data_IF_141166406760
#
_entry.id   IF_141166406760
#
_cell.length_a   1.000
_cell.length_b   1.000
_cell.length_c   1.000
_cell.angle_alpha   90.00
_cell.angle_beta   90.00
_cell.angle_gamma   90.00
#
_symmetry.space_group_name_H-M   'P 1'
#
loop_
_entity.id
_entity.type
_entity.pdbx_description
1 polymer ?
#
# COMPACT_ATOMS: atom_id res chain seq x y z
N UNK A 1 13.37 18.50 -4.37
CA UNK A 1 12.54 17.99 -4.47
C UNK A 1 12.79 17.20 -5.53
N UNK A 2 12.87 16.00 -6.03
CA UNK A 2 12.77 15.50 -7.11
C UNK A 2 11.79 15.65 -8.58
N UNK A 3 12.32 15.86 -9.52
CA UNK A 3 11.44 16.35 -10.53
C UNK A 3 10.21 15.54 -10.66
N UNK A 4 10.62 14.30 -10.40
CA UNK A 4 9.22 13.09 -10.45
C UNK A 4 8.54 12.65 -9.62
N UNK A 5 8.99 13.49 -8.62
CA UNK A 5 7.91 13.52 -7.25
C UNK A 5 6.40 14.14 -7.28
N UNK A 6 6.68 14.98 -7.23
CA UNK A 6 5.66 16.10 -7.51
C UNK A 6 4.51 15.68 -8.47
N UNK A 7 4.83 15.09 -10.06
CA UNK A 7 3.72 15.00 -10.80
C UNK A 7 3.09 13.21 -10.26
N UNK A 8 3.88 12.54 -9.61
CA UNK A 8 3.33 10.79 -9.20
C UNK A 8 2.63 11.42 -8.04
N UNK A 9 2.28 11.93 -7.32
CA UNK A 9 1.81 12.67 -5.94
C UNK A 9 0.75 13.16 -5.95
N UNK A 10 1.06 14.01 -7.33
CA UNK A 10 -0.77 14.65 -8.16
C UNK A 10 -1.35 13.85 -8.90
N UNK A 11 -0.86 12.68 -9.21
CA UNK A 11 -0.80 11.79 -9.84
C UNK A 11 -2.15 10.84 -8.98
N UNK A 12 -1.39 10.09 -7.69
CA UNK A 12 -1.75 9.62 -7.16
C UNK A 12 -3.36 10.65 -6.62
N UNK A 13 -2.94 11.84 -5.60
CA UNK A 13 -4.26 12.42 -5.33
C UNK A 13 -5.14 13.15 -6.17
N UNK A 14 -5.48 13.15 -7.65
CA UNK A 14 -6.35 13.14 -8.53
C UNK A 14 -6.79 12.36 -8.55
N UNK A 15 -6.79 10.61 -8.41
CA UNK A 15 -7.31 9.46 -8.53
C UNK A 15 -7.93 8.67 -7.29
N UNK A 16 -7.48 9.21 -5.93
CA UNK A 16 -7.79 9.67 -5.03
C UNK A 16 -9.27 10.55 -4.65
N UNK A 17 -9.29 11.57 -5.29
CA UNK A 17 -10.13 12.83 -5.64
C UNK A 17 -11.43 12.09 -6.11
N UNK A 18 -11.21 11.07 -7.18
CA UNK A 18 -12.15 10.28 -7.92
C UNK A 18 -12.74 9.13 -7.23
N UNK A 19 -11.98 8.20 -6.20
CA UNK A 19 -11.68 6.93 -6.27
C UNK A 19 -13.21 6.96 -4.45
N UNK A 20 -12.61 8.18 -3.92
CA UNK A 20 -12.78 8.37 -2.51
C UNK A 20 -14.21 9.31 -2.59
N UNK A 21 -15.75 8.50 -3.46
CA UNK A 21 -16.79 8.63 -3.79
C UNK A 21 -17.79 7.89 -3.39
N UNK A 22 -17.60 7.37 -1.87
CA UNK A 22 -18.43 6.39 -1.21
C UNK A 22 -19.83 6.81 -0.69
N UNK A 23 -20.63 5.75 -1.21
CA UNK A 23 -21.81 5.89 -0.30
C UNK A 23 -22.08 4.34 0.60
N UNK A 24 -22.96 4.96 1.58
CA UNK A 24 -23.22 3.88 2.23
C UNK A 24 -24.49 2.47 1.40
N UNK A 25 -23.80 1.14 1.26
CA UNK A 25 -24.16 0.32 0.77
C UNK A 25 -24.53 -1.09 1.38
N UNK A 26 -25.64 -1.75 1.92
CA UNK A 26 -26.18 -2.83 2.45
C UNK A 26 -25.07 -3.99 1.45
N UNK A 27 -25.06 -4.95 2.43
CA UNK A 27 -24.63 -6.45 1.43
C UNK A 27 -25.78 -7.07 0.94
N UNK A 28 -25.89 -7.34 -0.47
CA UNK A 28 -26.27 -8.05 -1.21
C UNK A 28 -26.69 -9.67 -0.91
N UNK A 29 -25.55 -10.16 -0.14
CA UNK A 29 -25.05 -11.59 -0.22
C UNK A 29 -25.59 -11.90 1.19
N UNK A 30 -25.11 -11.10 2.67
CA UNK A 30 -25.84 -11.34 3.77
C UNK A 30 -26.71 -10.24 4.41
N UNK A 31 -27.88 -10.64 4.67
CA UNK A 31 -28.80 -9.82 5.70
C UNK A 31 -28.46 -9.16 6.58
N UNK A 32 -28.89 -7.61 6.77
CA UNK A 32 -28.42 -6.82 7.97
C UNK A 32 -27.00 -6.68 8.13
N UNK A 33 -26.15 -6.99 7.06
CA UNK A 33 -25.12 -6.65 6.74
C UNK A 33 -24.34 -5.48 6.36
N UNK A 34 -22.94 -4.85 6.50
CA UNK A 34 -22.61 -3.72 5.92
C UNK A 34 -21.43 -4.00 6.23
N UNK A 35 -20.33 -4.44 5.03
CA UNK A 35 -19.05 -4.47 4.95
C UNK A 35 -18.39 -4.29 3.55
N UNK A 36 -17.40 -4.09 3.96
CA UNK A 36 -16.39 -3.14 2.68
C UNK A 36 -16.39 -3.87 1.50
N UNK A 37 -17.15 -3.60 0.58
CA UNK A 37 -17.30 -4.80 -0.42
C UNK A 37 -15.59 -4.38 -1.50
N UNK A 38 -15.07 -3.78 -1.23
CA UNK A 38 -13.57 -3.99 -1.63
C UNK A 38 -12.75 -5.36 -0.93
N UNK A 39 -12.91 -5.70 0.16
CA UNK A 39 -12.33 -6.69 0.72
C UNK A 39 -13.30 -7.91 0.48
N UNK A 40 -13.79 -7.68 0.76
CA UNK A 40 -15.58 -9.06 0.46
C UNK A 40 -15.04 -9.61 -1.00
N UNK A 41 -15.53 -8.87 -1.82
CA UNK A 41 -15.56 -8.85 -3.37
C UNK A 41 -16.68 -9.70 -3.40
N UNK A 42 -17.96 -9.89 -2.96
CA UNK A 42 -18.59 -10.95 -3.40
C UNK A 42 -19.69 -10.64 -4.45
N UNK A 43 -19.85 -9.49 -5.15
CA UNK A 43 -20.37 -8.95 -5.84
C UNK A 43 -19.27 -8.36 -6.67
N UNK A 44 -19.64 -8.56 -7.85
CA UNK A 44 -18.25 -7.90 -8.88
C UNK A 44 -18.64 -6.43 -9.21
N UNK A 45 -20.01 -6.17 -9.58
CA UNK A 45 -21.04 -5.33 -10.06
C UNK A 45 -20.26 -4.17 -9.11
N UNK A 46 -20.22 -4.68 -8.13
CA UNK A 46 -19.71 -3.54 -6.41
C UNK A 46 -18.26 -2.96 -6.81
N UNK A 47 -17.36 -3.66 -7.67
CA UNK A 47 -16.06 -3.21 -7.44
C UNK A 47 -15.91 -2.31 -8.90
N UNK A 48 -14.78 -1.57 -8.39
CA UNK A 48 -14.21 -0.57 -10.20
C UNK A 48 -12.88 -1.45 -10.31
N UNK A 49 -12.59 -0.39 -11.48
CA UNK A 49 -11.57 -1.54 -12.42
C UNK A 49 -10.31 -0.50 -11.18
N UNK A 50 -9.60 -1.57 -10.75
CA UNK A 50 -8.04 -1.43 -10.09
C UNK A 50 -7.12 -0.27 -10.83
N UNK A 51 -6.64 0.60 -10.09
CA UNK A 51 -5.84 1.79 -10.78
C UNK A 51 -4.15 1.87 -10.19
N UNK A 52 -3.23 1.60 -10.91
CA UNK A 52 -1.82 1.36 -10.69
C UNK A 52 -0.98 2.53 -10.78
N UNK A 53 -0.77 3.18 -10.05
CA UNK A 53 0.69 4.68 -10.03
C UNK A 53 1.70 4.16 -9.75
N UNK A 54 2.46 4.46 -10.49
CA UNK A 54 3.88 4.06 -10.79
C UNK A 54 5.01 4.96 -10.87
N UNK A 55 5.52 5.83 -9.78
CA UNK A 55 6.56 6.78 -10.43
C UNK A 55 7.91 5.76 -10.74
N UNK A 56 8.24 4.73 -10.39
CA UNK A 56 9.48 3.86 -10.44
C UNK A 56 8.71 2.05 -10.17
N UNK A 57 9.88 1.24 -11.08
CA UNK A 57 9.74 -0.36 -10.49
C UNK A 57 9.00 -0.33 -9.37
N UNK A 58 9.84 0.42 -8.17
CA UNK A 58 9.71 -0.58 -6.72
C UNK A 58 8.84 0.66 -5.80
N UNK A 59 8.54 1.93 -6.46
CA UNK A 59 7.50 2.81 -6.06
C UNK A 59 6.47 3.20 -6.95
N UNK A 60 4.98 2.63 -6.06
CA UNK A 60 3.92 2.65 -6.43
C UNK A 60 2.62 2.47 -5.76
N UNK A 61 1.24 2.52 -6.04
CA UNK A 61 0.68 2.80 -5.55
C UNK A 61 -0.48 2.02 -6.29
N UNK A 62 -1.20 1.14 -5.38
CA UNK A 62 -2.40 0.42 -5.91
C UNK A 62 -3.85 0.98 -5.34
N UNK A 63 -4.61 1.43 -5.82
CA UNK A 63 -5.84 2.11 -5.76
C UNK A 63 -7.17 1.20 -5.95
N UNK A 64 -8.10 0.86 -5.47
CA UNK A 64 -8.59 -0.25 -5.65
C UNK A 64 -10.15 0.23 -4.85
N UNK A 65 -11.12 0.40 -5.61
CA UNK A 65 -12.06 1.12 -5.41
C UNK A 65 -13.69 0.37 -5.71
N UNK A 66 -14.81 0.21 -4.26
CA UNK A 66 -16.01 -0.27 -4.46
C UNK A 66 -17.13 0.68 -4.41
N UNK A 67 -18.38 0.54 -4.39
CA UNK A 67 -19.32 1.57 -3.83
C UNK A 67 -19.34 1.97 -2.42
N UNK A 68 -18.48 0.82 -1.18
CA UNK A 68 -18.78 1.90 0.21
C UNK A 68 -17.54 2.07 0.15
N UNK A 69 -16.18 1.49 -0.08
CA UNK A 69 -15.12 1.23 -0.07
C UNK A 69 -13.93 1.39 -0.94
N UNK A 70 -12.63 2.08 -0.42
CA UNK A 70 -11.37 2.14 -1.04
C UNK A 70 -10.04 1.83 -0.53
N UNK A 71 -9.63 0.47 -0.85
CA UNK A 71 -8.51 0.56 -0.62
C UNK A 71 -7.14 0.94 -1.38
N UNK A 72 -6.25 1.20 -0.51
CA UNK A 72 -5.15 2.25 -0.75
C UNK A 72 -3.45 0.95 -0.61
N UNK A 73 -2.97 0.86 -1.51
CA UNK A 73 -1.78 -0.03 -1.22
C UNK A 73 -0.51 0.51 -1.71
N UNK A 74 0.48 0.99 -0.75
CA UNK A 74 1.78 1.59 -1.12
C UNK A 74 2.89 0.95 -1.05
N UNK A 75 3.85 0.71 -2.00
CA UNK A 75 5.29 0.15 -2.22
C UNK A 75 6.39 1.24 -2.08
N UNK A 76 7.13 1.09 -0.97
CA UNK A 76 7.82 2.30 -0.76
C UNK A 76 9.02 1.98 -1.21
N UNK A 77 9.92 3.65 -1.43
CA UNK A 77 11.39 3.25 -1.67
C UNK A 77 11.74 2.40 -1.05
N UNK A 78 12.98 1.40 -1.70
CA UNK A 78 14.13 1.10 -0.81
C UNK A 78 15.09 0.53 -1.61
N UNK A 79 16.09 1.29 -1.27
CA UNK A 79 17.24 1.71 -2.28
C UNK A 79 18.70 0.63 -1.34
N UNK A 80 18.38 0.19 -0.10
CA UNK A 80 19.41 -0.68 0.54
C UNK A 80 18.80 -2.04 1.32
N UNK A 81 19.51 -2.82 1.93
CA UNK A 81 19.13 -3.78 3.21
C UNK A 81 18.52 -3.03 4.14
N UNK A 82 19.30 -2.20 4.95
CA UNK A 82 19.28 -1.49 5.80
C UNK A 82 17.80 -0.71 5.55
N UNK A 83 17.67 -0.06 4.75
CA UNK A 83 15.98 1.08 4.31
C UNK A 83 15.02 -0.14 4.24
N UNK A 84 15.26 -1.49 3.64
CA UNK A 84 14.17 -2.76 3.66
C UNK A 84 13.83 -3.23 4.96
N UNK A 85 14.38 -3.32 5.78
CA UNK A 85 13.96 -3.62 7.28
C UNK A 85 13.55 -2.45 7.64
N UNK A 86 14.57 -1.33 7.59
CA UNK A 86 13.55 -0.06 8.52
C UNK A 86 12.04 -0.03 7.80
N UNK A 87 11.75 0.21 6.48
CA UNK A 87 10.39 -0.04 6.29
C UNK A 87 9.58 -0.69 6.94
N UNK A 88 10.25 -2.08 6.90
CA UNK A 88 8.93 -3.34 7.29
C UNK A 88 8.89 -3.00 8.71
N UNK A 89 9.66 -3.04 9.76
CA UNK A 89 9.78 -2.37 10.98
C UNK A 89 8.53 -1.36 11.36
N UNK A 90 9.22 0.16 10.63
CA UNK A 90 8.25 1.02 10.71
C UNK A 90 6.73 0.62 10.17
N UNK A 91 6.43 0.03 8.66
CA UNK A 91 5.03 -0.03 8.42
C UNK A 91 4.20 -0.74 9.64
N UNK A 92 5.08 -2.37 9.79
CA UNK A 92 4.81 -2.74 10.85
C UNK A 92 4.45 -2.52 12.46
N UNK A 93 5.28 -1.40 12.75
CA UNK A 93 4.65 -0.53 14.11
C UNK A 93 3.39 -0.18 13.79
N UNK A 94 2.91 0.65 12.41
CA UNK A 94 2.09 1.34 12.50
C UNK A 94 0.65 0.23 12.45
N UNK A 95 0.93 -0.44 11.53
CA UNK A 95 0.17 -1.32 11.74
C UNK A 95 -0.37 -2.44 13.00
N UNK A 96 0.61 -2.41 14.06
CA UNK A 96 0.27 -2.55 15.46
C UNK A 96 -0.71 -1.71 15.98
N UNK A 97 -0.86 -0.51 15.50
CA UNK A 97 -1.74 0.34 16.37
C UNK A 97 -3.12 0.60 15.25
N UNK A 98 -3.62 0.04 14.69
CA UNK A 98 -4.30 0.34 13.50
C UNK A 98 -5.89 0.23 14.25
N UNK A 99 -5.74 -0.17 15.72
CA UNK A 99 -6.77 0.18 16.07
C UNK A 99 -7.35 1.62 16.43
N UNK A 100 -6.27 2.18 17.33
CA UNK A 100 -6.17 3.86 17.13
C UNK A 100 -6.55 4.40 15.77
N UNK A 101 -5.92 3.90 14.82
CA UNK A 101 -5.66 4.59 13.49
C UNK A 101 -6.59 3.83 12.54
N UNK A 102 -7.43 4.12 12.89
CA UNK A 102 -8.85 3.47 12.21
C UNK A 102 -9.03 3.05 10.29
N UNK A 103 -8.06 3.96 9.50
CA UNK A 103 -8.08 3.33 8.07
C UNK A 103 -7.02 2.94 7.81
N UNK A 104 -6.14 2.42 8.95
CA UNK A 104 -5.02 1.41 8.53
C UNK A 104 -5.28 0.24 8.46
N UNK A 105 -4.69 -0.65 7.80
CA UNK A 105 -5.33 -1.98 7.59
C UNK A 105 -4.02 -2.73 7.86
N UNK A 106 -4.40 -4.17 9.39
CA UNK A 106 -3.86 -4.88 9.93
C UNK A 106 -2.89 -5.39 8.93
N UNK A 107 -2.96 -5.44 7.69
CA UNK A 107 -1.67 -6.63 7.09
C UNK A 107 -1.82 -5.98 5.50
N UNK A 108 -0.46 -5.35 5.17
CA UNK A 108 -0.36 -5.34 3.82
C UNK A 108 -0.79 -6.18 2.88
N UNK A 109 -1.53 -5.45 1.24
CA UNK A 109 -1.86 -6.19 0.55
C UNK A 109 -0.91 -6.90 -0.43
N UNK A 110 -0.88 -8.60 -0.20
CA UNK A 110 0.43 -9.47 -1.21
C UNK A 110 0.23 -9.02 -2.32
N UNK A 111 1.02 -8.82 -3.35
CA UNK A 111 1.34 -8.92 -4.90
C UNK A 111 1.36 -11.03 -5.00
N UNK A 112 0.12 -11.57 -5.71
CA UNK A 112 0.96 -12.86 -6.54
C UNK A 112 0.22 -12.66 -7.88
N UNK A 113 1.35 -13.52 -8.57
CA UNK A 113 0.66 -13.48 -10.02
C UNK A 113 0.77 -14.96 -10.38
N UNK A 114 0.14 -15.10 -11.62
CA UNK A 114 -1.20 -16.32 -12.01
C UNK A 114 -0.04 -16.25 -12.82
N UNK A 115 0.41 -17.64 -13.76
CA UNK A 115 1.20 -17.37 -14.76
C UNK A 115 0.07 -18.67 -15.37
N UNK A 116 -0.20 -18.62 -16.59
CA UNK A 116 -1.30 -19.12 -18.10
C UNK A 116 -0.32 -19.20 -18.89
N UNK A 117 -0.01 -21.45 -19.56
CA UNK A 117 0.71 -21.36 -20.58
C UNK A 117 1.95 -20.86 -20.97
N UNK A 118 2.96 -21.06 -19.46
CA UNK A 118 4.48 -20.23 -20.30
C UNK A 118 4.55 -18.73 -20.25
N UNK A 119 3.65 -18.00 -20.08
CA UNK A 119 3.97 -16.14 -19.93
C UNK A 119 3.64 -16.04 -18.72
N UNK A 120 4.39 -15.69 -18.36
CA UNK A 120 4.04 -14.38 -16.63
C UNK A 120 3.53 -13.57 -16.54
N UNK A 121 2.36 -13.90 -16.69
CA UNK A 121 1.34 -12.39 -16.83
C UNK A 121 1.02 -12.29 -15.54
N UNK A 122 1.95 -10.92 -14.88
CA UNK A 122 1.36 -10.64 -13.50
C UNK A 122 0.31 -10.29 -13.44
N UNK A 123 -0.37 -11.28 -12.63
CA UNK A 123 -2.35 -10.60 -12.59
C UNK A 123 -2.38 -10.57 -10.87
N UNK A 124 -2.77 -9.36 -10.68
CA UNK A 124 -2.70 -9.24 -8.89
C UNK A 124 -3.65 -10.04 -8.39
N UNK A 125 -3.56 -11.15 -7.88
CA UNK A 125 -4.57 -12.30 -7.44
C UNK A 125 -4.35 -11.51 -5.87
N UNK A 126 -5.29 -10.57 -5.27
CA UNK A 126 -5.87 -10.37 -4.37
C UNK A 126 -6.37 -11.73 -3.52
N UNK A 127 -6.27 -12.72 -2.17
CA UNK A 127 -6.74 -13.74 -1.74
C UNK A 127 -8.31 -13.30 -2.06
N UNK A 128 -8.95 -14.25 -3.16
CA UNK A 128 -10.01 -14.33 -2.67
C UNK A 128 -10.57 -15.98 -2.47
N UNK A 129 -11.18 -16.22 -1.36
CA UNK A 129 -11.88 -17.24 -1.21
C UNK A 129 -12.77 -17.85 -2.36
N UNK A 130 -12.59 -17.04 -3.11
CA UNK A 130 -14.19 -17.55 -4.36
C UNK A 130 -13.90 -17.07 -5.56
N UNK A 131 -12.90 -17.87 -6.14
CA UNK A 131 -11.68 -18.25 -7.75
C UNK A 131 -12.56 -17.42 -8.64
N UNK A 132 -12.72 -15.64 -8.43
CA UNK A 132 -12.56 -14.54 -9.62
C UNK A 132 -11.73 -13.65 -9.90
N UNK A 133 -11.35 -13.48 -10.90
CA UNK A 133 -9.75 -12.69 -11.43
C UNK A 133 -9.99 -11.82 -11.73
N UNK A 134 -10.17 -10.43 -11.71
CA UNK A 134 -9.91 -9.36 -12.35
C UNK A 134 -8.22 -8.79 -12.66
N UNK A 135 -8.46 -8.97 -13.81
CA UNK A 135 -6.74 -9.09 -14.51
C UNK A 135 -6.72 -7.55 -14.51
N UNK A 136 -4.85 -6.61 -13.77
CA UNK A 136 -4.98 -5.62 -14.12
C UNK A 136 -3.30 -5.76 -15.47
N UNK A 137 -4.09 -5.38 -16.73
CA UNK A 137 -2.47 -5.70 -17.66
C UNK A 137 -1.07 -4.79 -17.08
N UNK A 138 -0.25 -5.24 -17.10
CA UNK A 138 1.34 -4.20 -17.08
C UNK A 138 2.30 -5.27 -16.60
N UNK A 139 2.00 -5.82 -15.98
CA UNK A 139 3.63 -6.82 -15.21
C UNK A 139 4.38 -7.87 -16.10
N UNK A 140 5.09 -7.62 -16.31
CA UNK A 140 6.28 -9.08 -16.93
C UNK A 140 7.04 -9.55 -15.59
N UNK A 141 7.44 -10.34 -14.98
CA UNK A 141 7.95 -11.03 -14.29
C UNK A 141 9.76 -10.94 -15.47
N UNK A 142 10.69 -10.26 -14.87
CA UNK A 142 11.66 -10.27 -15.77
C UNK A 142 12.41 -11.97 -14.82
N UNK A 143 12.89 -12.77 -15.46
CA UNK A 143 13.26 -14.17 -15.51
C UNK A 143 13.81 -14.34 -14.02
N UNK A 144 13.52 -15.62 -13.37
CA UNK A 144 14.03 -17.11 -12.83
C UNK A 144 15.40 -16.82 -12.42
N UNK A 145 15.00 -16.26 -10.64
CA UNK A 145 16.42 -16.60 -9.91
C UNK A 145 14.98 -17.07 -8.53
N UNK A 146 16.29 -17.86 -7.69
CA UNK A 146 15.33 -18.18 -6.69
C UNK A 146 15.70 -17.40 -5.39
N UNK A 147 15.02 -15.95 -5.57
CA UNK A 147 14.96 -15.31 -4.67
C UNK A 147 14.42 -14.36 -5.16
N UNK A 148 12.95 -14.08 -4.70
CA UNK A 148 11.87 -13.51 -4.73
C UNK A 148 11.87 -12.55 -4.83
N UNK A 149 12.09 -11.26 -5.83
CA UNK A 149 11.99 -9.96 -5.52
C UNK A 149 10.22 -9.90 -5.20
N UNK A 150 10.45 -9.84 -3.97
CA UNK A 150 9.17 -9.13 -3.43
C UNK A 150 8.14 -8.22 -3.65
N UNK A 151 7.80 -8.28 -5.15
CA UNK A 151 7.02 -7.01 -5.66
C UNK A 151 5.44 -6.54 -4.78
N UNK A 152 6.01 -7.13 -3.35
CA UNK A 152 4.67 -6.82 -2.24
C UNK A 152 4.08 -5.24 -2.21
N UNK A 153 3.20 -4.99 -1.78
CA UNK A 153 3.01 -4.06 -0.54
C UNK A 153 3.36 -3.62 0.88
N UNK A 154 4.05 -2.84 1.16
CA UNK A 154 4.49 -2.40 2.67
C UNK A 154 3.75 -2.01 3.72
N UNK A 155 2.41 -1.38 2.88
CA UNK A 155 1.69 -0.81 3.87
C UNK A 155 0.05 -0.54 3.08
N UNK A 156 -1.11 -0.53 3.54
CA UNK A 156 -2.43 -0.72 2.85
C UNK A 156 -3.03 0.36 3.94
N UNK A 157 -4.11 0.68 3.32
CA UNK A 157 -5.24 1.68 3.80
C UNK A 157 -6.37 0.90 3.33
N UNK A 158 -7.38 1.06 4.14
CA UNK A 158 -8.78 0.83 3.94
C UNK A 158 -9.83 1.97 4.55
N UNK A 159 -10.00 2.68 3.46
CA UNK A 159 -11.47 4.49 3.64
C UNK A 159 -12.72 3.29 3.54
N UNK A 160 -13.64 3.31 4.44
CA UNK A 160 -15.05 3.24 3.73
C UNK A 160 -15.81 4.55 4.25
N UNK A 161 -17.37 4.32 3.96
CA UNK A 161 -18.27 5.02 3.78
C UNK A 161 -18.38 6.39 4.97
N UNK A 162 -18.52 5.10 6.51
CA UNK A 162 -18.39 5.55 7.55
C UNK A 162 -17.40 6.35 7.73
N UNK A 163 -16.03 6.52 7.36
CA UNK A 163 -15.12 6.96 7.54
C UNK A 163 -15.06 8.11 7.03
N UNK A 164 -15.79 8.62 5.76
CA UNK A 164 -16.02 9.39 5.20
C UNK A 164 -17.18 10.47 5.62
N UNK A 165 -18.18 9.91 5.99
CA UNK A 165 -19.58 10.77 7.57
C UNK A 165 -18.79 11.29 8.57
N UNK A 166 -17.77 10.73 8.56
CA UNK A 166 -17.48 10.87 10.49
C UNK A 166 -16.06 12.47 9.76
N UNK A 167 -15.41 12.31 9.21
CA UNK A 167 -14.06 12.77 8.39
C UNK A 167 -14.30 13.50 7.44
N UNK A 168 -13.58 14.50 6.77
CA UNK A 168 -13.64 14.96 6.02
C UNK A 168 -12.88 14.24 4.90
N UNK A 169 -13.41 14.25 3.88
CA UNK A 169 -12.53 13.48 2.75
C UNK A 169 -11.87 14.17 2.09
N UNK A 170 -11.53 15.78 2.06
CA UNK A 170 -10.01 16.11 1.40
C UNK A 170 -9.05 15.74 2.62
N UNK A 171 -9.12 16.24 3.99
CA UNK A 171 -8.55 15.43 4.13
C UNK A 171 -7.75 14.20 5.05
N UNK A 172 -8.81 13.65 4.44
CA UNK A 172 -8.25 11.75 4.46
C UNK A 172 -7.21 11.55 3.05
N UNK A 173 -7.23 12.28 1.81
CA UNK A 173 -6.61 12.52 0.97
C UNK A 173 -5.51 13.40 1.53
N UNK A 174 -5.72 14.13 1.69
CA UNK A 174 -4.67 15.34 2.35
C UNK A 174 -3.59 14.34 3.22
N UNK A 175 -3.68 13.73 4.43
CA UNK A 175 -3.44 12.57 5.28
C UNK A 175 -2.67 11.85 4.29
N UNK A 176 -3.25 10.97 3.50
CA UNK A 176 -2.87 9.85 2.55
C UNK A 176 -1.45 10.68 2.00
N UNK A 177 -1.65 11.47 1.32
CA UNK A 177 -0.61 12.16 0.36
C UNK A 177 0.56 12.33 1.24
N UNK A 178 0.36 13.25 2.70
CA UNK A 178 1.44 13.39 3.38
C UNK A 178 2.21 12.74 3.87
N UNK A 179 1.24 11.59 4.15
CA UNK A 179 2.26 9.75 4.57
C UNK A 179 3.05 9.57 3.98
N UNK A 180 2.78 9.58 2.24
CA UNK A 180 3.45 9.05 1.45
C UNK A 180 5.08 10.34 1.24
N UNK A 181 4.85 11.57 1.51
CA UNK A 181 5.82 12.26 1.53
C UNK A 181 6.89 12.31 2.62
N UNK A 182 6.44 11.80 3.66
CA UNK A 182 7.15 11.89 4.97
C UNK A 182 7.59 10.33 5.26
N UNK A 183 7.01 9.74 4.61
CA UNK A 183 7.36 8.09 4.75
C UNK A 183 9.32 8.01 4.36
N UNK A 184 9.16 8.66 3.33
CA UNK A 184 10.83 8.62 2.87
C UNK A 184 12.05 9.25 4.05
N UNK A 185 11.41 10.39 4.46
CA UNK A 185 12.06 11.09 5.37
C UNK A 185 12.30 10.38 6.40
N UNK A 186 11.34 10.12 7.05
CA UNK A 186 11.42 9.35 8.33
C UNK A 186 12.51 8.15 8.35
N UNK A 187 12.36 6.96 7.43
CA UNK A 187 12.91 5.97 6.80
C UNK A 187 14.87 6.45 7.25
N UNK A 188 14.93 7.80 5.94
CA UNK A 188 16.28 8.54 6.40
C UNK A 188 16.67 8.44 6.54
N UNK A 189 15.64 9.26 8.11
CA UNK A 189 16.40 9.58 9.46
C UNK A 189 16.37 8.74 10.37
N UNK A 190 15.84 7.62 10.23
CA UNK A 190 15.69 6.19 11.36
C UNK A 190 17.24 6.00 10.37
N UNK A 191 17.62 5.81 9.40
CA UNK A 191 19.13 5.49 8.77
C UNK A 191 20.23 6.18 9.29
N UNK A 192 20.06 7.36 9.30
CA UNK A 192 21.26 8.27 9.79
C UNK A 192 21.08 8.14 11.29
N UNK A 193 20.05 8.03 11.74
CA UNK A 193 20.59 7.84 13.19
C UNK A 193 20.55 6.42 13.86
N UNK A 194 20.66 5.52 13.16
CA UNK A 194 21.60 4.22 13.27
C UNK A 194 23.20 4.24 12.82
N UNK A 195 22.96 4.94 11.65
CA UNK A 195 24.74 4.66 11.39
C UNK A 195 25.48 5.85 12.36
N UNK A 196 24.87 7.01 13.10
CA UNK A 196 25.48 7.71 14.13
C UNK A 196 25.96 6.95 15.26
N UNK A 197 24.78 6.23 16.22
CA UNK A 197 24.86 5.47 16.95
C UNK A 197 25.63 4.39 16.82
N UNK A 198 26.10 3.77 15.84
CA UNK A 198 26.71 2.55 15.84
C UNK A 198 28.15 3.54 15.41
N UNK A 199 28.55 4.73 14.90
CA UNK A 199 30.10 4.52 14.77
C UNK A 199 30.27 5.53 16.12
N UNK A 200 29.45 5.71 17.14
CA UNK A 200 29.56 6.57 18.24
C UNK A 200 30.00 4.77 19.43
N UNK A 201 29.60 3.84 19.31
CA UNK A 201 29.39 2.98 19.91
C UNK A 201 30.72 1.97 19.39
N UNK A 202 31.40 2.08 18.11
CA UNK A 202 32.24 1.52 17.89
C UNK A 202 33.70 2.59 18.62
N UNK A 203 33.60 3.93 17.92
CA UNK A 203 34.67 4.87 18.71
C UNK A 203 34.71 4.62 20.06
N UNK A 204 33.52 4.70 21.42
CA UNK A 204 33.80 4.21 22.54
C UNK A 204 34.37 3.07 22.87
N UNK A 205 34.31 1.63 22.03
CA UNK A 205 34.43 0.43 22.06
C UNK A 205 35.89 0.16 22.01
N UNK A 206 36.56 1.39 21.04
CA UNK A 206 38.26 0.99 20.70
C UNK A 206 38.84 1.81 21.58
N UNK A 207 38.14 2.83 22.36
CA UNK A 207 38.77 3.56 23.04
C UNK A 207 39.39 2.76 24.62
N UNK A 208 39.59 1.42 24.71
CA UNK A 208 39.34 0.87 25.63
C UNK A 208 40.64 0.07 25.23
N UNK A 209 41.31 0.07 23.97
CA UNK A 209 42.44 -0.80 23.74
C UNK A 209 43.45 0.34 23.53
#
# INVERSE_FOLDING_TARGET
MSATLRPYLQAVRRTLEAAVCLVNFNSQVVERHNKPEIELRSSKELLLNPVIISRNERERVLIESSVNSVRISIAIKQADDIESILAHKFTRFMMMRADNFVILRRKPVKMSFTSNGGQNLGTLTINNKTGSHSSINGFKETNGGTNGSNLDYDISFLITNFHTESMYRFKLIDFIIHFMEEIDKEINEMKLAINARARITAEEFLKKF
#
